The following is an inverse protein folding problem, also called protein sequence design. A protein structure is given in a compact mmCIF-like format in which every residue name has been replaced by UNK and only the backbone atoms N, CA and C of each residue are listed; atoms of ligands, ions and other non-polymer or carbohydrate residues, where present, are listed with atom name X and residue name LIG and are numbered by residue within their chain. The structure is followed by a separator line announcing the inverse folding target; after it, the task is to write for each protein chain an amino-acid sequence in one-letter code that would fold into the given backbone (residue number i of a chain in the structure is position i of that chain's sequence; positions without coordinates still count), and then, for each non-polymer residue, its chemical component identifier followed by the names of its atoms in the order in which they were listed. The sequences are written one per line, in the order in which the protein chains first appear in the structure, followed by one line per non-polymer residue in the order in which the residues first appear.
data_IF_794935778196
#
_entry.id   IF_794935778196
#
_cell.length_a   1.000
_cell.length_b   1.000
_cell.length_c   1.000
_cell.angle_alpha   90.00
_cell.angle_beta   90.00
_cell.angle_gamma   90.00
#
_symmetry.space_group_name_H-M   'P 1'
#
loop_
_entity.id
_entity.type
_entity.pdbx_description
1 polymer ?
#
# COMPACT_ATOMS: atom_id res chain seq x y z
N UNK A 1 -9.74 11.47 19.61
CA UNK A 1 -9.38 10.55 18.18
C UNK A 1 -8.21 9.64 18.54
N UNK A 2 -8.49 8.06 18.36
CA UNK A 2 -7.33 7.56 18.63
C UNK A 2 -6.01 8.19 17.90
N UNK A 3 -5.19 7.87 18.59
CA UNK A 3 -3.66 8.26 17.90
C UNK A 3 -3.65 7.05 16.60
N UNK A 4 -2.56 7.51 15.81
CA UNK A 4 -2.41 6.78 14.63
C UNK A 4 -1.04 5.86 14.85
N UNK A 5 -1.07 4.29 14.81
CA UNK A 5 -0.26 3.78 15.01
C UNK A 5 0.95 3.07 14.20
N UNK A 6 1.96 3.30 14.22
CA UNK A 6 2.63 2.76 13.40
C UNK A 6 3.75 1.70 13.77
N UNK A 7 3.95 0.96 13.13
CA UNK A 7 5.49 -0.11 13.55
C UNK A 7 6.37 -0.36 12.50
N UNK A 8 7.54 0.09 13.65
CA UNK A 8 8.69 0.21 12.54
C UNK A 8 9.63 -1.31 12.81
N UNK A 9 10.11 -1.61 11.90
CA UNK A 9 10.73 -2.87 11.48
C UNK A 9 11.67 -2.86 11.04
N UNK A 10 12.90 -2.70 12.37
CA UNK A 10 14.51 -2.43 12.05
C UNK A 10 15.63 -3.62 12.76
N UNK A 11 16.52 -3.70 12.24
CA UNK A 11 17.74 -4.61 13.07
C UNK A 11 18.53 -3.66 13.90
N UNK A 12 18.57 -2.70 13.65
CA UNK A 12 19.54 -1.36 13.75
C UNK A 12 18.81 -0.35 15.33
N UNK A 13 18.79 -0.91 16.11
CA UNK A 13 18.12 -0.25 16.90
C UNK A 13 18.15 1.50 17.06
N UNK A 14 19.61 1.74 16.81
CA UNK A 14 20.07 2.95 16.39
C UNK A 14 18.90 3.95 15.68
N UNK A 15 18.58 3.06 14.44
CA UNK A 15 18.05 3.60 13.49
C UNK A 15 16.22 3.37 13.43
N UNK A 16 15.70 2.28 14.43
CA UNK A 16 14.56 2.01 14.47
C UNK A 16 14.11 3.25 15.80
N UNK A 17 15.34 4.08 17.04
CA UNK A 17 14.86 4.86 17.86
C UNK A 17 15.20 6.37 17.46
N UNK A 18 15.67 6.52 16.44
CA UNK A 18 15.64 7.97 15.76
C UNK A 18 14.32 8.08 14.78
N UNK A 19 13.83 6.90 14.13
CA UNK A 19 12.50 6.82 13.31
C UNK A 19 11.26 7.01 14.39
N UNK A 20 11.69 6.64 15.30
CA UNK A 20 10.59 6.64 16.39
C UNK A 20 10.16 7.99 16.81
N UNK A 21 11.58 8.12 17.41
CA UNK A 21 11.61 9.66 18.45
C UNK A 21 10.76 10.58 17.46
N UNK A 22 11.39 10.85 16.42
CA UNK A 22 10.42 11.74 15.31
C UNK A 22 9.54 11.88 14.57
N UNK A 23 8.66 10.24 14.50
CA UNK A 23 7.76 10.38 14.33
C UNK A 23 6.50 10.89 15.36
N UNK A 24 6.91 10.11 16.87
CA UNK A 24 6.08 10.38 17.86
C UNK A 24 6.15 11.86 18.31
N UNK A 25 7.25 12.49 17.85
CA UNK A 25 7.21 14.23 18.20
C UNK A 25 6.14 14.61 16.99
N UNK A 26 5.76 13.90 15.80
CA UNK A 26 4.76 14.01 15.17
C UNK A 26 3.15 14.05 15.30
N UNK A 27 2.97 13.44 16.70
CA UNK A 27 1.79 12.77 17.32
C UNK A 27 1.32 11.57 16.78
N UNK A 28 2.42 10.76 16.43
CA UNK A 28 2.07 9.30 15.69
C UNK A 28 2.24 8.54 17.20
N UNK A 29 1.50 7.26 17.56
CA UNK A 29 2.16 6.15 18.51
C UNK A 29 2.93 5.46 17.93
N UNK A 30 4.11 5.08 18.09
CA UNK A 30 5.65 3.92 17.09
C UNK A 30 5.73 3.06 18.38
N UNK A 31 5.55 1.85 17.55
CA UNK A 31 6.09 0.89 18.13
C UNK A 31 7.52 -0.10 17.33
N UNK A 32 8.51 -0.52 17.50
CA UNK A 32 9.41 -0.86 17.44
C UNK A 32 9.32 -2.59 17.24
N UNK A 33 9.58 -3.28 16.39
CA UNK A 33 10.14 -4.86 16.20
C UNK A 33 11.55 -5.03 15.63
N UNK A 34 12.48 -5.13 16.55
CA UNK A 34 14.08 -5.97 15.88
C UNK A 34 14.73 -6.90 14.98
N UNK A 35 13.16 -7.83 14.76
CA UNK A 35 13.55 -8.60 13.87
C UNK A 35 11.98 -9.47 13.24
N UNK A 36 12.40 -9.95 12.15
CA UNK A 36 11.10 -10.12 11.49
C UNK A 36 10.35 -11.41 11.55
N UNK A 37 10.38 -12.13 13.11
CA UNK A 37 9.66 -12.64 14.06
C UNK A 37 8.73 -11.74 14.99
N UNK A 38 9.49 -11.33 15.87
CA UNK A 38 8.93 -10.68 16.46
C UNK A 38 8.05 -8.83 16.10
N UNK A 39 8.39 -8.99 14.77
CA UNK A 39 7.62 -8.09 13.80
C UNK A 39 5.97 -8.81 13.57
N UNK A 40 5.65 -10.05 13.11
CA UNK A 40 4.42 -10.42 12.89
C UNK A 40 3.95 -10.42 14.35
N UNK A 41 4.32 -10.96 15.52
CA UNK A 41 3.66 -10.88 15.97
C UNK A 41 3.07 -9.86 17.17
N UNK A 42 3.94 -8.64 16.53
CA UNK A 42 4.13 -7.14 17.13
C UNK A 42 2.38 -6.99 16.03
N UNK A 43 2.92 -7.18 15.18
CA UNK A 43 1.51 -6.48 13.70
C UNK A 43 0.18 -7.19 14.50
N UNK A 44 0.11 -8.18 14.84
CA UNK A 44 -0.97 -8.91 15.32
C UNK A 44 -1.71 -8.04 16.89
N UNK A 45 -0.64 -7.79 17.25
CA UNK A 45 -1.05 -7.48 18.92
C UNK A 45 -1.51 -6.05 19.14
N UNK A 46 -0.48 -5.20 17.98
CA UNK A 46 -0.49 -3.49 18.02
C UNK A 46 -2.06 -2.96 16.95
N UNK A 47 -2.08 -3.94 15.64
CA UNK A 47 -2.88 -3.86 15.10
C UNK A 47 -2.52 -2.06 14.45
N UNK A 48 -1.09 -1.70 13.77
CA UNK A 48 -0.86 -0.97 12.91
C UNK A 48 -2.04 -0.28 12.09
N UNK A 49 -1.96 1.09 11.83
CA UNK A 49 -2.30 1.31 10.66
C UNK A 49 -1.42 1.83 9.62
N UNK A 50 -0.36 1.76 9.75
CA UNK A 50 1.18 1.66 8.79
C UNK A 50 2.72 0.97 9.89
N UNK A 51 3.16 -0.20 8.79
CA UNK A 51 4.38 -0.16 8.56
C UNK A 51 5.54 0.40 8.04
N UNK A 52 6.73 0.58 8.77
CA UNK A 52 8.04 0.78 8.52
C UNK A 52 8.43 -0.44 8.08
N UNK A 53 9.26 -1.03 7.16
CA UNK A 53 9.75 -2.01 7.14
C UNK A 53 10.88 -2.31 6.32
N UNK A 54 12.37 -2.72 7.08
CA UNK A 54 13.73 -2.93 6.82
C UNK A 54 13.53 -4.32 5.69
N UNK A 55 14.40 -4.12 4.73
CA UNK A 55 14.08 -5.52 3.73
C UNK A 55 15.49 -6.12 4.63
N UNK A 56 16.25 -5.62 5.02
CA UNK A 56 17.90 -6.41 5.27
C UNK A 56 17.58 -6.76 6.43
N UNK A 57 16.51 -7.73 7.09
CA UNK A 57 16.33 -8.23 8.31
C UNK A 57 17.22 -9.64 8.32
N UNK A 58 17.86 -10.06 9.78
CA UNK A 58 18.45 -10.88 10.37
C UNK A 58 17.54 -12.16 10.22
N UNK A 59 17.72 -13.20 10.10
CA UNK A 59 16.98 -14.58 9.85
C UNK A 59 15.86 -14.76 8.75
N UNK A 60 15.12 -13.46 8.57
CA UNK A 60 13.99 -13.44 7.96
C UNK A 60 14.24 -11.76 7.17
N UNK A 61 14.14 -12.18 6.07
CA UNK A 61 14.29 -10.74 4.77
C UNK A 61 12.67 -10.17 4.88
N UNK A 62 13.07 -9.21 5.11
CA UNK A 62 11.78 -7.82 5.06
C UNK A 62 10.53 -8.96 3.63
N UNK A 63 11.03 -8.89 2.77
CA UNK A 63 10.11 -9.52 1.69
C UNK A 63 9.28 -10.63 2.14
N UNK A 64 9.82 -11.54 3.15
CA UNK A 64 9.19 -12.76 3.74
C UNK A 64 8.43 -11.99 4.40
N UNK A 65 8.56 -11.06 5.28
CA UNK A 65 7.39 -10.66 6.42
C UNK A 65 6.64 -9.46 6.08
N UNK A 66 7.09 -8.64 4.96
CA UNK A 66 5.57 -8.09 4.11
C UNK A 66 4.62 -9.36 3.63
N UNK A 67 5.04 -10.59 2.68
CA UNK A 67 4.10 -11.34 2.27
C UNK A 67 3.65 -11.71 3.16
N UNK A 68 4.14 -12.48 4.77
CA UNK A 68 3.33 -13.12 5.48
C UNK A 68 2.31 -11.75 6.07
N UNK A 69 2.48 -10.45 6.29
CA UNK A 69 1.42 -9.29 6.70
C UNK A 69 0.70 -9.76 5.73
N UNK A 70 0.77 -9.63 4.45
CA UNK A 70 -0.43 -9.61 3.45
C UNK A 70 -1.59 -10.79 3.34
N UNK A 71 -0.73 -11.98 3.80
CA UNK A 71 -1.73 -12.95 4.09
C UNK A 71 -2.99 -12.80 5.12
N UNK A 72 -2.19 -11.98 6.39
CA UNK A 72 -3.68 -11.62 7.35
C UNK A 72 -4.22 -9.93 7.50
N UNK A 73 -3.25 -9.47 6.79
CA UNK A 73 -3.78 -7.73 7.05
C UNK A 73 -3.03 -7.44 5.50
N UNK A 74 -4.04 -6.20 5.21
CA UNK A 74 -3.73 -5.10 4.48
C UNK A 74 -3.50 -3.43 4.49
N UNK A 75 -2.76 -3.51 5.66
CA UNK A 75 -1.97 -2.18 6.53
C UNK A 75 -1.27 -2.15 5.25
N UNK A 76 -0.85 -0.79 5.61
CA UNK A 76 -0.56 -0.31 4.40
C UNK A 76 1.06 -0.68 4.80
N UNK A 77 2.59 -0.75 3.69
CA UNK A 77 3.76 -1.11 4.23
C UNK A 77 4.57 -0.45 3.29
N UNK A 78 5.32 0.58 3.98
CA UNK A 78 6.38 1.11 3.28
C UNK A 78 7.68 0.75 3.32
N UNK A 79 8.86 0.20 2.48
CA UNK A 79 9.68 -0.56 2.58
C UNK A 79 10.73 0.42 2.80
N UNK A 80 11.97 0.05 3.50
CA UNK A 80 13.55 0.44 3.74
C UNK A 80 14.51 -0.47 3.02
N UNK A 81 15.09 -0.08 2.03
CA UNK A 81 16.15 -0.50 0.99
C UNK A 81 17.42 0.00 1.02
N UNK A 82 17.99 -0.78 0.69
CA UNK A 82 19.61 -0.06 0.66
C UNK A 82 19.55 0.37 -0.93
N UNK A 83 20.30 1.65 -1.67
CA UNK A 83 20.74 2.19 -2.60
C UNK A 83 20.68 1.61 -3.53
N UNK A 84 21.44 0.36 -3.47
CA UNK A 84 21.96 -0.43 -5.04
C UNK A 84 21.10 -1.73 -5.21
N UNK A 85 19.88 -1.69 -5.18
CA UNK A 85 19.11 -2.58 -6.17
C UNK A 85 17.65 -1.85 -6.64
N UNK A 86 17.92 -1.70 -7.78
CA UNK A 86 16.67 -1.28 -8.39
C UNK A 86 15.91 -2.32 -8.57
N UNK A 87 16.79 -3.71 -8.46
CA UNK A 87 15.58 -5.06 -8.01
C UNK A 87 14.72 -4.93 -7.01
N UNK A 88 15.35 -4.62 -5.94
CA UNK A 88 14.50 -5.13 -4.60
C UNK A 88 13.64 -4.17 -4.36
N UNK A 89 13.61 -2.80 -5.29
CA UNK A 89 12.42 -1.67 -5.47
C UNK A 89 11.08 -2.35 -5.64
N UNK A 90 11.82 -3.04 -7.21
CA UNK A 90 11.04 -3.87 -8.55
C UNK A 90 9.72 -4.71 -7.44
N UNK A 91 10.67 -5.59 -6.99
CA UNK A 91 10.28 -6.60 -6.11
C UNK A 91 9.25 -6.77 -4.81
N UNK A 92 9.95 -5.36 -4.27
CA UNK A 92 8.90 -4.92 -2.96
C UNK A 92 7.45 -4.32 -3.59
N UNK A 93 7.63 -3.55 -4.75
CA UNK A 93 6.17 -3.56 -5.38
C UNK A 93 5.56 -4.32 -5.56
N UNK A 94 5.97 -4.93 -6.30
CA UNK A 94 5.85 -6.66 -6.86
C UNK A 94 5.04 -7.28 -5.74
N UNK A 95 5.50 -7.53 -4.28
CA UNK A 95 4.89 -8.36 -2.97
C UNK A 95 3.81 -7.31 -2.52
N UNK A 96 3.08 -6.14 -3.06
CA UNK A 96 2.54 -5.24 -2.43
C UNK A 96 2.95 -4.61 -1.49
N UNK A 97 4.20 -4.19 -1.56
CA UNK A 97 4.60 -2.91 -0.60
C UNK A 97 3.71 -1.51 -1.16
N UNK A 98 3.20 -0.44 -0.58
CA UNK A 98 2.71 0.91 -0.70
C UNK A 98 3.40 1.81 -1.21
N UNK A 99 4.09 1.91 -0.85
CA UNK A 99 6.18 2.80 -0.86
C UNK A 99 7.07 2.31 -0.41
N UNK A 100 8.08 2.70 -0.75
CA UNK A 100 9.56 2.19 -0.46
C UNK A 100 10.57 4.31 -0.35
N UNK A 101 11.60 3.86 0.57
CA UNK A 101 12.17 4.86 1.06
C UNK A 101 14.06 4.25 0.69
N UNK A 102 14.58 4.57 -0.16
CA UNK A 102 16.38 4.02 -0.02
C UNK A 102 16.93 4.69 0.98
N UNK A 103 17.87 4.20 1.71
CA UNK A 103 18.79 4.15 2.72
C UNK A 103 19.88 4.69 1.82
N UNK A 104 20.73 5.77 2.27
CA UNK A 104 20.50 6.91 3.59
C UNK A 104 18.85 7.79 2.93
N UNK A 105 18.27 7.96 4.30
CA UNK A 105 17.10 9.10 3.84
C UNK A 105 16.97 10.36 4.76
N UNK A 106 16.56 10.77 4.71
CA UNK A 106 16.21 11.90 5.59
C UNK A 106 14.53 11.43 6.61
N UNK A 107 14.71 11.97 8.05
CA UNK A 107 13.54 11.67 8.36
C UNK A 107 11.93 12.36 7.64
N UNK A 108 12.57 13.25 7.43
CA UNK A 108 11.95 14.41 6.90
C UNK A 108 11.05 13.71 5.72
N UNK A 109 11.57 13.49 4.25
CA UNK A 109 11.36 12.32 3.40
C UNK A 109 10.78 11.49 4.03
N UNK A 110 10.76 10.50 4.47
CA UNK A 110 10.00 9.19 5.40
C UNK A 110 8.69 9.86 6.18
N UNK A 111 8.83 10.65 6.99
CA UNK A 111 7.97 11.44 7.65
C UNK A 111 6.82 11.96 6.28
N UNK A 112 7.52 12.38 5.13
CA UNK A 112 6.36 12.63 4.27
C UNK A 112 5.68 11.82 3.50
N UNK A 113 6.26 10.40 2.97
CA UNK A 113 5.68 9.48 2.69
C UNK A 113 4.49 8.62 3.97
N UNK A 114 4.89 8.81 4.95
CA UNK A 114 3.86 8.54 5.96
C UNK A 114 2.99 8.68 5.80
N UNK A 115 3.02 10.32 5.75
CA UNK A 115 1.79 11.01 5.71
C UNK A 115 0.77 10.57 4.18
N UNK A 116 1.69 10.74 3.16
CA UNK A 116 0.97 10.60 1.65
C UNK A 116 0.47 9.38 1.81
N UNK A 117 0.74 8.07 2.72
CA UNK A 117 0.35 6.63 2.38
C UNK A 117 -0.76 6.93 3.49
N UNK A 118 -0.77 7.43 4.57
CA UNK A 118 -2.06 7.86 5.66
C UNK A 118 -2.80 8.34 5.07
N UNK A 119 -2.64 9.33 4.20
CA UNK A 119 -4.06 9.94 3.53
C UNK A 119 -4.54 9.34 2.78
N UNK A 120 -3.90 8.26 1.77
CA UNK A 120 -4.41 7.47 1.16
C UNK A 120 -5.40 6.33 1.87
N UNK A 121 -5.13 5.96 2.88
CA UNK A 121 -6.42 5.39 3.67
C UNK A 121 -7.44 6.33 4.36
N UNK A 122 -7.79 7.12 4.44
CA UNK A 122 -8.76 8.14 4.56
C UNK A 122 -8.28 8.95 6.00
N UNK A 123 -7.28 9.36 6.46
CA UNK A 123 -6.85 10.21 7.43
C UNK A 123 -6.00 11.30 7.21
N UNK A 124 -6.52 11.74 6.21
CA UNK A 124 -5.84 13.27 5.26
C UNK A 124 -6.79 13.81 4.61
N UNK A 125 -7.49 15.56 4.78
CA UNK A 125 -7.78 16.58 4.25
C UNK A 125 -8.61 15.89 3.31
N UNK A 126 -10.32 16.43 3.21
CA UNK A 126 -11.36 16.47 2.39
C UNK A 126 -10.73 17.15 1.03
N UNK A 127 -10.83 15.99 0.23
CA UNK A 127 -11.19 16.32 -1.14
C UNK A 127 -12.90 15.48 -1.24
N UNK A 128 -14.34 16.22 -1.00
CA UNK A 128 -15.19 15.57 -1.14
C UNK A 128 -15.60 14.81 -3.05
N UNK A 129 -14.76 13.75 -2.88
CA UNK A 129 -15.21 12.80 -3.99
C UNK A 129 -16.45 11.58 -3.29
N UNK A 130 -17.33 12.14 -3.64
CA UNK A 130 -18.87 11.10 -3.13
C UNK A 130 -18.30 9.82 -3.49
N UNK A 131 -19.60 8.89 -3.19
CA UNK A 131 -19.71 7.81 -3.44
C UNK A 131 -19.80 7.30 -4.81
N UNK A 132 -18.97 6.57 -4.88
CA UNK A 132 -18.75 6.54 -6.48
C UNK A 132 -19.18 5.07 -6.65
N UNK A 133 -20.57 4.58 -8.16
CA UNK A 133 -20.98 3.20 -7.95
C UNK A 133 -20.63 2.99 -9.89
N UNK A 134 -20.05 1.44 -9.87
CA UNK A 134 -19.60 0.80 -11.14
C UNK A 134 -20.15 -0.66 -10.87
N UNK A 135 -20.77 -0.72 -11.75
CA UNK A 135 -21.72 -2.00 -11.63
C UNK A 135 -22.38 -2.57 -10.29
N UNK A 136 -21.79 -3.53 -9.44
CA UNK A 136 -22.17 -4.11 -8.70
C UNK A 136 -20.92 -3.62 -7.48
N UNK A 137 -19.92 -2.77 -7.93
CA UNK A 137 -18.94 -2.51 -7.19
C UNK A 137 -19.47 -0.45 -6.35
N UNK A 138 -19.61 -0.71 -5.25
CA UNK A 138 -19.55 0.78 -4.54
C UNK A 138 -18.21 1.60 -3.66
N UNK A 139 -17.61 2.70 -3.61
CA UNK A 139 -16.93 3.75 -3.36
C UNK A 139 -17.23 4.56 -2.50
N UNK A 140 -16.69 4.27 -1.00
CA UNK A 140 -16.91 5.61 -0.49
C UNK A 140 -15.36 6.32 -0.64
N UNK A 141 -15.03 6.59 -1.23
CA UNK A 141 -13.52 7.70 -1.22
C UNK A 141 -13.77 8.39 -0.33
N UNK A 142 -14.64 9.02 0.67
CA UNK A 142 -14.66 9.23 1.75
C UNK A 142 -14.31 8.99 2.91
N UNK A 143 -14.84 7.81 3.06
CA UNK A 143 -14.79 6.71 4.17
C UNK A 143 -13.65 5.68 3.82
N UNK A 144 -13.20 5.67 2.40
CA UNK A 144 -12.18 4.72 2.32
C UNK A 144 -12.88 3.04 2.02
N UNK A 145 -13.89 2.97 1.99
CA UNK A 145 -14.74 1.78 1.91
C UNK A 145 -14.92 1.44 0.49
N UNK A 146 -15.12 -0.04 0.33
CA UNK A 146 -15.39 -0.67 -0.98
C UNK A 146 -16.46 -1.65 -0.51
N UNK A 147 -17.35 -1.73 -1.21
CA UNK A 147 -18.15 -2.95 -1.38
C UNK A 147 -18.25 -3.78 -2.44
N UNK A 148 -18.62 -5.08 -2.78
CA UNK A 148 -18.73 -5.51 -3.82
C UNK A 148 -19.71 -6.40 -3.56
N UNK A 149 -21.46 -5.89 -4.79
CA UNK A 149 -22.72 -7.01 -4.43
C UNK A 149 -22.44 -6.92 -2.94
N UNK A 150 -22.50 -5.78 -2.16
CA UNK A 150 -23.17 -5.10 -0.70
C UNK A 150 -22.05 -5.68 0.18
N UNK A 151 -21.03 -6.77 -0.17
CA UNK A 151 -20.04 -6.94 1.28
C UNK A 151 -18.57 -6.29 1.02
N UNK A 152 -18.59 -5.94 2.29
CA UNK A 152 -17.51 -5.13 2.38
C UNK A 152 -15.74 -6.04 1.73
N UNK A 153 -14.91 -4.98 1.08
CA UNK A 153 -13.86 -5.75 0.73
C UNK A 153 -12.46 -4.99 0.69
N UNK A 154 -11.80 -5.56 2.09
CA UNK A 154 -10.33 -4.77 2.45
C UNK A 154 -9.45 -4.93 1.38
N UNK A 155 -9.31 -3.35 0.90
CA UNK A 155 -8.47 -3.13 0.13
C UNK A 155 -6.67 -2.60 0.67
N UNK A 156 -5.70 -2.81 0.25
CA UNK A 156 -4.84 -1.80 0.85
C UNK A 156 -5.27 -0.46 0.27
N UNK A 157 -3.92 0.32 0.46
CA UNK A 157 -4.30 1.88 -0.61
C UNK A 157 -3.82 1.73 -1.76
N UNK A 158 -2.87 1.10 -2.45
CA UNK A 158 -2.59 1.10 -3.10
C UNK A 158 -3.57 0.12 -4.42
N UNK A 159 -4.35 -0.54 -3.55
CA UNK A 159 -5.60 -1.09 -4.87
C UNK A 159 -6.73 -0.46 -4.61
N UNK A 160 -6.98 -0.06 -3.79
CA UNK A 160 -7.99 1.21 -3.76
C UNK A 160 -7.85 2.37 -4.54
N UNK A 161 -6.49 3.05 -4.78
CA UNK A 161 -6.23 4.48 -5.52
C UNK A 161 -6.56 3.69 -6.54
N UNK A 162 -5.91 2.45 -6.73
CA UNK A 162 -6.21 2.04 -8.51
C UNK A 162 -7.53 1.79 -9.01
N UNK A 163 -8.21 1.49 -7.92
CA UNK A 163 -9.80 0.92 -7.80
C UNK A 163 -10.96 2.41 -8.31
N UNK A 164 -10.42 3.51 -7.61
CA UNK A 164 -10.91 5.12 -7.29
C UNK A 164 -11.28 5.58 -8.72
N UNK A 165 -9.06 5.35 -9.19
CA UNK A 165 -9.34 6.08 -10.39
C UNK A 165 -9.66 5.32 -11.50
N UNK A 166 -9.85 4.02 -11.70
CA UNK A 166 -10.64 3.45 -12.79
C UNK A 166 -12.11 3.60 -12.44
N UNK A 167 -12.90 3.50 -11.31
CA UNK A 167 -14.43 3.92 -11.20
C UNK A 167 -14.61 5.63 -11.45
N UNK A 168 -13.93 6.51 -11.27
CA UNK A 168 -13.86 7.60 -11.78
C UNK A 168 -14.16 8.10 -13.23
N UNK A 169 -13.58 6.88 -14.22
CA UNK A 169 -13.86 6.43 -15.62
C UNK A 169 -14.27 5.48 -16.08
N UNK A 170 -15.10 4.71 -16.03
CA UNK A 170 -15.74 3.35 -16.30
C UNK A 170 -16.03 3.47 -17.31
N UNK A 171 -15.63 2.37 -17.82
CA UNK A 171 -15.32 1.52 -19.42
C UNK A 171 -14.15 2.36 -19.90
N UNK A 172 -13.20 3.50 -19.50
CA UNK A 172 -11.94 4.42 -20.23
C UNK A 172 -10.95 2.96 -19.46
N UNK A 173 -9.88 2.72 -20.37
CA UNK A 173 -8.66 2.03 -20.58
C UNK A 173 -7.73 2.59 -19.91
N UNK A 174 -7.54 2.59 -18.52
CA UNK A 174 -6.31 3.52 -18.08
C UNK A 174 -4.83 2.73 -18.35
N UNK A 175 -3.54 3.09 -19.11
CA UNK A 175 -2.31 2.98 -19.06
C UNK A 175 -1.75 2.81 -17.40
N UNK A 176 -1.09 1.43 -17.76
CA UNK A 176 0.02 1.22 -16.76
C UNK A 176 1.07 2.83 -15.97
N UNK A 177 1.35 3.18 -16.95
CA UNK A 177 1.66 4.32 -16.08
C UNK A 177 0.76 5.55 -15.53
N UNK A 178 -0.07 5.41 -16.18
CA UNK A 178 -1.61 6.76 -15.15
C UNK A 178 -1.96 5.47 -14.25
N UNK A 179 -1.42 4.65 -13.73
CA UNK A 179 -2.06 3.83 -13.00
C UNK A 179 -1.02 3.80 -11.80
N UNK A 180 0.41 4.16 -12.15
CA UNK A 180 1.60 4.25 -11.39
C UNK A 180 1.21 5.79 -10.60
N UNK A 181 1.35 6.91 -11.65
CA UNK A 181 0.99 8.09 -11.21
C UNK A 181 -0.28 8.40 -10.06
N UNK A 182 -1.32 7.58 -10.37
CA UNK A 182 -3.06 7.59 -9.46
C UNK A 182 -2.38 7.26 -8.15
N UNK A 183 -1.53 5.80 -8.17
CA UNK A 183 -1.76 5.08 -6.81
C UNK A 183 -0.43 4.98 -6.68
N UNK A 184 0.76 5.57 -6.86
CA UNK A 184 2.07 5.86 -6.36
C UNK A 184 2.74 6.83 -6.48
N UNK A 185 2.76 7.95 -7.45
CA UNK A 185 3.04 8.56 -7.54
C UNK A 185 4.08 8.90 -8.92
N UNK A 186 4.15 10.57 -9.27
CA UNK A 186 5.55 10.24 -10.43
C UNK A 186 6.83 10.21 -10.17
N UNK A 187 7.11 9.87 -9.12
CA UNK A 187 8.35 9.61 -8.56
C UNK A 187 8.44 7.93 -8.94
N UNK A 188 7.82 7.14 -9.31
CA UNK A 188 7.65 6.08 -9.85
C UNK A 188 7.49 5.63 -11.35
N UNK A 189 7.71 6.26 -12.28
CA UNK A 189 7.95 6.51 -13.68
C UNK A 189 8.74 4.99 -13.59
N UNK A 190 8.76 4.25 -14.55
CA UNK A 190 9.59 3.17 -14.80
C UNK A 190 9.05 2.00 -14.69
N UNK A 191 8.06 1.69 -13.25
CA UNK A 191 7.63 0.46 -12.61
C UNK A 191 6.43 -0.11 -12.18
N UNK A 192 6.09 0.36 -14.15
CA UNK A 192 4.95 -0.23 -14.54
C UNK A 192 3.81 -1.14 -14.44
N UNK A 193 5.03 -2.68 -14.48
CA UNK A 193 5.12 -3.96 -13.98
C UNK A 193 4.62 -4.09 -12.55
N UNK A 194 4.78 -2.89 -11.84
CA UNK A 194 4.28 -3.66 -10.41
C UNK A 194 2.61 -3.54 -10.34
N UNK A 195 2.19 -2.37 -10.94
CA UNK A 195 0.81 -2.82 -11.39
C UNK A 195 -0.03 -4.05 -11.56
N UNK A 196 0.73 -5.05 -12.45
CA UNK A 196 0.30 -6.02 -12.56
C UNK A 196 -0.20 -7.01 -11.38
N UNK A 197 0.90 -6.80 -10.56
CA UNK A 197 0.43 -7.19 -9.29
C UNK A 197 -0.54 -6.74 -8.41
N UNK A 198 -0.29 -5.39 -8.64
CA UNK A 198 -1.32 -4.85 -7.59
C UNK A 198 -3.13 -5.16 -8.19
N UNK A 199 -3.06 -5.49 -9.58
CA UNK A 199 -4.40 -5.34 -10.37
C UNK A 199 -4.21 -7.02 -9.97
N UNK A 200 -3.32 -8.02 -10.29
CA UNK A 200 -3.97 -9.28 -9.69
C UNK A 200 -4.54 -9.42 -8.32
N UNK A 201 -4.31 -8.65 -7.21
CA UNK A 201 -4.37 -9.15 -5.66
C UNK A 201 -5.88 -8.56 -5.65
N UNK A 202 -6.29 -7.28 -6.68
CA UNK A 202 -7.12 -6.83 -6.59
C UNK A 202 -8.25 -7.53 -7.21
N UNK A 203 -7.78 -8.22 -8.09
CA UNK A 203 -9.26 -9.59 -8.52
C UNK A 203 -8.73 -10.28 -7.65
N UNK A 204 -8.61 -10.84 -7.06
CA UNK A 204 -8.62 -11.67 -5.81
C UNK A 204 -9.98 -11.26 -5.15
N UNK A 205 -10.22 -9.98 -4.75
CA UNK A 205 -10.88 -9.03 -3.62
C UNK A 205 -12.16 -9.29 -4.51
N UNK A 206 -11.95 -8.75 -5.40
CA UNK A 206 -13.13 -7.91 -6.14
C UNK A 206 -13.60 -9.10 -7.91
N UNK A 207 -13.18 -9.83 -7.62
CA UNK A 207 -14.06 -10.79 -8.81
C UNK A 207 -14.21 -12.27 -8.07
N UNK A 208 -15.56 -12.81 -8.82
CA UNK A 208 -15.91 -14.00 -8.49
C UNK A 208 -14.64 -15.32 -9.20
N UNK A 209 -14.45 -14.61 -10.32
CA UNK A 209 -13.01 -15.81 -10.59
C UNK A 209 -12.01 -14.65 -11.40
N UNK A 210 -11.18 -14.55 -10.13
CA UNK A 210 -9.67 -13.72 -10.91
C UNK A 210 -8.83 -14.30 -11.73
N UNK A 211 -9.08 -15.07 -12.28
CA UNK A 211 -8.75 -16.06 -14.10
C UNK A 211 -9.74 -15.33 -15.01
N UNK A 212 -10.68 -15.44 -14.77
CA UNK A 212 -11.96 -14.76 -15.94
C UNK A 212 -12.69 -13.67 -15.58
N UNK A 213 -11.76 -12.36 -15.24
CA UNK A 213 -12.04 -11.21 -14.51
C UNK A 213 -12.98 -10.26 -15.44
N UNK A 214 -14.59 -10.41 -14.84
CA UNK A 214 -15.28 -9.32 -15.60
C UNK A 214 -15.44 -7.95 -14.89
N UNK A 215 -15.30 -7.57 -13.95
CA UNK A 215 -15.28 -6.19 -13.45
C UNK A 215 -13.85 -5.43 -14.15
N UNK A 216 -12.53 -5.74 -14.00
CA UNK A 216 -11.32 -5.14 -13.80
C UNK A 216 -10.79 -6.00 -15.10
N UNK A 217 -10.76 -5.56 -16.35
CA UNK A 217 -10.78 -6.12 -17.55
C UNK A 217 -9.00 -5.95 -17.75
N UNK A 218 -8.35 -6.70 -18.46
CA UNK A 218 -7.10 -6.54 -19.01
C UNK A 218 -7.53 -5.70 -20.84
N UNK A 219 -7.00 -4.80 -21.22
CA UNK A 219 -6.74 -4.28 -22.89
C UNK A 219 -5.27 -4.75 -23.41
N UNK A 220 -4.85 -5.32 -24.26
CA UNK A 220 -3.78 -6.39 -23.93
C UNK A 220 -2.84 -5.19 -24.60
N UNK A 221 -1.44 -5.02 -24.65
CA UNK A 221 -0.69 -3.98 -24.98
C UNK A 221 -0.83 -1.97 -24.50
N UNK A 222 -2.28 -1.86 -23.94
CA UNK A 222 -2.46 -0.75 -23.29
C UNK A 222 -2.86 -0.50 -21.82
N UNK A 223 -3.31 -1.39 -21.02
CA UNK A 223 -3.49 -1.59 -19.56
C UNK A 223 -4.95 -2.05 -19.22
N UNK A 224 -5.47 -1.44 -18.10
CA UNK A 224 -6.71 -2.19 -17.42
C UNK A 224 -7.87 -0.89 -17.22
N UNK A 225 -9.35 -1.81 -17.67
CA UNK A 225 -10.38 -0.92 -17.57
C UNK A 225 -11.51 -1.43 -16.53
N UNK A 226 -12.15 -0.72 -15.27
CA UNK A 226 -13.39 -1.24 -14.97
C UNK A 226 -14.54 -1.07 -15.41
N UNK A 227 -15.33 -2.10 -15.66
CA UNK A 227 -16.82 -2.26 -16.70
C UNK A 227 -17.70 -2.35 -15.56
N UNK A 228 -18.65 -1.37 -15.77
CA UNK A 228 -20.45 -1.66 -14.96
C UNK A 228 -20.38 -3.20 -14.88
#
# INVERSE_FOLDING_TARGET
MESVRILVIDDEEAIGNVIKDYLEAQGYEVFWAEDGLSAIDTARRVNPDLIILDLMLPGKSGFDVCKEIRQVSDVPVIMLTAKSDEIDRVLGLELGADDYVTKPFSLRELAARVRAVLRRVGKGIEDQKGVLKVGDITIDADGHQVTVSGNEVALTPTEFSILLFLAERPGRVASRLQLVNASLGEAYVGYERSIDTHISNLRKKIEDDPANPRRLQTVYGVGYKLVP
#
